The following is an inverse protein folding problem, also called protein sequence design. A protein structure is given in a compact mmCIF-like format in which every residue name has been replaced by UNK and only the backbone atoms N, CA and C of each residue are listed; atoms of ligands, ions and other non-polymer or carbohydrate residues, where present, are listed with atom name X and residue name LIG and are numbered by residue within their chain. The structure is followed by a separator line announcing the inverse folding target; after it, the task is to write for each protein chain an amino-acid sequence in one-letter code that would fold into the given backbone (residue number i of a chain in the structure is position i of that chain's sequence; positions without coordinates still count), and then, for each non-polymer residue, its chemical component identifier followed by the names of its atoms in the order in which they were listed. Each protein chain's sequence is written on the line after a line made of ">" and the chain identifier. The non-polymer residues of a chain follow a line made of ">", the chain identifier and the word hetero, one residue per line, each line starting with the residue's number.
data_IF_815265596520
#
_entry.id   IF_815265596520
#
_cell.length_a   1.000
_cell.length_b   1.000
_cell.length_c   1.000
_cell.angle_alpha   90.00
_cell.angle_beta   90.00
_cell.angle_gamma   90.00
#
_symmetry.space_group_name_H-M   'P 1'
#
loop_
_entity.id
_entity.type
_entity.pdbx_description
1 polymer ?
#
# COMPACT_ATOMS: atom_id res chain seq x y z
N UNK A 1 48.23 6.71 7.02
CA UNK A 1 46.92 7.54 6.91
C UNK A 1 46.17 7.10 5.99
N UNK A 2 44.92 6.59 6.43
CA UNK A 2 44.16 5.88 6.16
C UNK A 2 42.93 6.91 5.40
N UNK A 3 43.00 6.95 3.97
CA UNK A 3 42.39 7.82 3.43
C UNK A 3 40.94 6.78 3.56
N UNK A 4 39.99 7.25 4.48
CA UNK A 4 38.42 7.17 4.60
C UNK A 4 38.01 7.95 3.54
N UNK A 5 37.48 6.90 2.26
CA UNK A 5 36.64 7.18 0.77
C UNK A 5 35.59 7.60 1.36
N UNK A 6 34.86 8.48 0.63
CA UNK A 6 33.35 9.61 1.39
C UNK A 6 31.87 8.23 1.44
N UNK A 7 32.14 6.98 1.64
CA UNK A 7 31.05 6.02 1.14
C UNK A 7 30.13 5.68 2.26
N UNK A 8 29.84 6.28 3.33
CA UNK A 8 29.25 5.66 4.96
C UNK A 8 29.07 7.26 4.95
N UNK A 9 28.54 8.37 4.31
CA UNK A 9 26.98 9.19 5.20
C UNK A 9 26.03 8.44 4.46
N UNK A 10 25.17 7.62 5.75
CA UNK A 10 24.46 7.32 5.75
C UNK A 10 23.88 8.62 5.47
N UNK A 11 23.27 9.39 4.12
CA UNK A 11 22.46 10.55 4.25
C UNK A 11 21.16 10.66 4.99
N UNK A 12 21.31 11.47 6.19
CA UNK A 12 20.15 12.00 6.89
C UNK A 12 19.01 12.20 6.02
N UNK A 13 18.64 11.66 5.13
CA UNK A 13 17.07 11.76 4.25
C UNK A 13 16.03 11.21 5.06
N UNK A 14 15.79 12.14 5.77
CA UNK A 14 14.56 11.93 6.62
C UNK A 14 13.55 11.07 5.82
N UNK A 15 12.63 10.74 7.01
CA UNK A 15 11.06 10.38 6.48
C UNK A 15 10.51 10.73 4.83
N UNK A 16 10.00 9.48 4.30
CA UNK A 16 9.13 10.51 2.69
C UNK A 16 8.27 11.51 3.47
N UNK A 17 8.07 12.45 3.06
CA UNK A 17 6.50 13.05 2.72
C UNK A 17 5.94 13.03 2.30
N UNK A 18 4.22 12.76 3.00
CA UNK A 18 3.36 12.41 2.49
C UNK A 18 3.13 12.19 1.16
N UNK A 19 3.51 13.22 0.57
CA UNK A 19 3.00 13.63 -0.90
C UNK A 19 3.97 12.92 -1.66
N UNK A 20 5.61 12.53 -1.51
CA UNK A 20 6.50 12.22 -2.37
C UNK A 20 5.49 10.88 -3.02
N UNK A 21 6.26 10.68 -4.63
CA UNK A 21 5.42 9.59 -5.32
C UNK A 21 6.11 8.57 -4.62
N UNK A 22 7.62 8.58 -3.53
CA UNK A 22 7.74 6.90 -3.08
C UNK A 22 6.37 6.78 -1.86
N UNK A 23 6.34 7.44 -1.26
CA UNK A 23 5.41 7.23 0.24
C UNK A 23 4.31 6.65 -0.71
N UNK A 24 3.45 7.08 -1.68
CA UNK A 24 2.31 6.62 -2.38
C UNK A 24 2.51 5.54 -3.04
N UNK A 25 2.80 4.86 -3.66
CA UNK A 25 4.26 3.98 -4.03
C UNK A 25 3.84 3.06 -2.96
N UNK A 26 4.27 3.35 -1.89
CA UNK A 26 4.81 2.07 -0.86
C UNK A 26 2.88 1.82 0.25
N UNK A 27 2.37 2.88 -0.23
CA UNK A 27 0.91 3.11 0.03
C UNK A 27 0.40 2.02 -0.42
N UNK A 28 0.47 2.17 -2.29
CA UNK A 28 -0.50 1.14 -2.81
C UNK A 28 0.29 -0.02 -2.85
N UNK A 29 1.38 -0.24 -2.21
CA UNK A 29 2.11 -1.50 -2.35
C UNK A 29 1.73 -2.34 -0.80
N UNK A 30 1.44 -1.70 -0.06
CA UNK A 30 0.39 -1.77 1.14
C UNK A 30 -1.09 -2.36 1.07
N UNK A 31 -1.32 -1.21 0.83
CA UNK A 31 -3.23 -1.15 0.54
C UNK A 31 -3.38 -2.76 -0.65
N UNK A 32 -2.59 -2.96 -1.34
CA UNK A 32 -2.44 -4.17 -2.10
C UNK A 32 -2.02 -5.29 -1.33
N UNK A 33 -1.53 -5.42 -0.63
CA UNK A 33 -0.71 -6.63 0.40
C UNK A 33 -2.38 -6.48 1.09
N UNK A 34 -3.12 -6.05 1.38
CA UNK A 34 -4.09 -6.09 2.50
C UNK A 34 -5.56 -6.52 1.67
N UNK A 35 -5.73 -6.10 0.54
CA UNK A 35 -6.67 -6.28 -0.60
C UNK A 35 -6.58 -7.84 -1.01
N UNK A 36 -5.27 -8.19 -1.22
CA UNK A 36 -5.16 -9.08 -1.97
C UNK A 36 -5.05 -10.70 -1.14
N UNK A 37 -4.35 -10.36 -0.15
CA UNK A 37 -4.66 -11.49 1.18
C UNK A 37 -5.81 -11.07 2.40
N UNK A 38 -6.58 -10.48 1.85
CA UNK A 38 -8.06 -10.58 2.60
C UNK A 38 -7.50 -10.11 4.53
N UNK A 39 -6.18 -9.24 4.52
CA UNK A 39 -6.09 -8.89 6.10
C UNK A 39 -7.27 -8.10 6.38
N UNK A 40 -6.91 -7.95 7.74
CA UNK A 40 -7.75 -6.90 8.31
C UNK A 40 -6.96 -5.45 8.68
N UNK A 41 -7.31 -4.73 8.17
CA UNK A 41 -6.88 -3.00 7.75
C UNK A 41 -6.30 -3.22 9.32
N UNK A 42 -6.36 -3.13 10.44
CA UNK A 42 -5.56 -2.98 11.40
C UNK A 42 -4.21 -3.31 11.74
N UNK A 43 -4.04 -4.02 10.80
CA UNK A 43 -2.55 -4.94 10.48
C UNK A 43 -1.46 -4.00 10.43
N UNK A 44 -1.54 -2.55 9.72
CA UNK A 44 -0.74 -1.40 9.49
C UNK A 44 -0.39 -0.50 10.82
N UNK A 45 -1.13 -0.73 11.99
CA UNK A 45 -0.99 -0.37 13.24
C UNK A 45 -0.47 -1.33 14.47
N UNK A 46 0.08 -2.45 13.66
CA UNK A 46 0.66 -3.62 14.08
C UNK A 46 1.95 -3.45 14.30
N UNK A 47 2.57 -3.72 15.61
CA UNK A 47 4.12 -3.26 15.90
C UNK A 47 4.75 -4.17 14.94
N UNK A 48 4.62 -5.95 15.22
CA UNK A 48 5.31 -6.64 13.80
C UNK A 48 5.28 -6.31 12.42
N UNK A 49 4.34 -5.92 12.06
CA UNK A 49 4.44 -5.02 11.27
C UNK A 49 5.35 -3.63 10.32
N UNK A 50 4.85 -2.89 11.93
CA UNK A 50 6.15 -1.62 11.53
C UNK A 50 7.39 -1.76 11.74
N UNK A 51 7.61 -2.68 12.46
CA UNK A 51 9.13 -3.32 12.56
C UNK A 51 9.64 -4.18 11.55
N UNK A 52 9.10 -4.96 10.45
CA UNK A 52 9.16 -5.45 9.70
C UNK A 52 9.43 -4.29 8.35
N UNK A 53 8.79 -3.27 7.88
CA UNK A 53 8.67 -2.45 7.22
C UNK A 53 9.67 -1.54 7.76
N UNK A 54 9.90 -1.30 8.65
CA UNK A 54 11.09 -0.29 9.31
C UNK A 54 12.19 -0.78 8.92
N UNK A 55 12.69 -2.35 8.82
CA UNK A 55 14.23 -2.79 8.35
C UNK A 55 14.01 -3.30 6.64
N UNK A 56 12.96 -2.88 5.61
CA UNK A 56 12.75 -3.02 4.40
C UNK A 56 12.94 -1.49 3.72
N UNK A 57 12.02 -0.68 4.66
CA UNK A 57 12.48 0.16 4.30
C UNK A 57 12.24 1.61 5.27
N UNK A 58 13.42 1.91 6.33
CA UNK A 58 13.62 2.63 7.16
C UNK A 58 12.80 3.86 7.23
N UNK A 59 12.71 4.78 5.58
CA UNK A 59 12.38 6.01 5.29
C UNK A 59 10.52 6.15 4.99
N UNK A 60 10.01 5.13 5.26
CA UNK A 60 8.77 5.02 4.86
C UNK A 60 8.11 4.93 6.24
N UNK A 61 6.71 5.96 6.41
CA UNK A 61 6.11 5.88 7.90
C UNK A 61 4.91 5.54 7.26
N UNK A 62 4.29 4.14 7.76
CA UNK A 62 2.94 3.33 7.24
C UNK A 62 1.95 4.96 7.61
N UNK A 63 1.08 5.33 6.73
CA UNK A 63 -0.12 6.11 7.43
C UNK A 63 -0.83 5.20 8.25
N UNK A 64 -2.05 5.80 8.57
CA UNK A 64 -3.35 5.72 9.65
C UNK A 64 -4.29 4.46 9.02
N UNK A 65 -4.52 3.53 10.19
CA UNK A 65 -5.72 2.68 9.92
C UNK A 65 -6.93 3.70 8.66
N UNK A 66 -6.86 4.57 9.44
CA UNK A 66 -8.17 5.61 8.85
C UNK A 66 -7.55 6.19 7.23
N UNK A 67 -6.86 6.29 7.16
CA UNK A 67 -6.30 6.89 5.14
C UNK A 67 -6.28 5.48 4.94
N UNK A 68 -5.82 4.27 5.17
CA UNK A 68 -6.03 3.11 4.14
C UNK A 68 -7.80 2.75 4.27
N UNK A 69 -8.54 3.00 5.01
CA UNK A 69 -10.06 3.07 4.48
C UNK A 69 -10.96 3.76 4.33
N UNK A 70 -10.64 4.61 4.09
CA UNK A 70 -10.96 6.29 3.51
C UNK A 70 -10.60 6.50 2.46
N UNK A 71 -9.33 5.98 1.89
CA UNK A 71 -9.00 6.51 0.82
C UNK A 71 -8.06 5.73 -0.20
N UNK A 72 -7.19 4.36 0.27
CA UNK A 72 -6.21 3.86 -0.73
C UNK A 72 -6.77 2.59 -0.74
N UNK A 73 -7.94 1.70 -0.09
CA UNK A 73 -8.69 0.53 -0.65
C UNK A 73 -9.91 1.28 -1.36
N UNK A 74 -10.36 1.98 -1.14
CA UNK A 74 -11.78 2.36 -1.82
C UNK A 74 -11.02 2.85 -3.65
N UNK A 75 -10.26 3.65 -3.47
CA UNK A 75 -9.47 4.13 -4.52
C UNK A 75 -9.03 2.86 -5.14
N UNK A 76 -8.39 1.49 -4.85
CA UNK A 76 -7.96 0.21 -5.16
C UNK A 76 -9.10 -0.45 -6.01
N UNK A 77 -10.07 -0.21 -5.05
CA UNK A 77 -11.36 -1.01 -5.47
C UNK A 77 -11.93 -0.13 -6.69
N UNK A 78 -12.34 1.42 -6.45
CA UNK A 78 -12.81 1.87 -7.67
C UNK A 78 -11.90 1.45 -9.39
N UNK A 79 -10.53 1.84 -9.14
CA UNK A 79 -9.57 1.34 -10.25
C UNK A 79 -9.61 -0.10 -10.43
N UNK A 80 -9.82 -1.21 -9.99
CA UNK A 80 -10.26 -2.71 -10.53
C UNK A 80 -11.34 -2.85 -11.09
N UNK A 81 -12.66 -2.07 -10.55
CA UNK A 81 -13.83 -1.89 -10.77
C UNK A 81 -14.03 -1.46 -11.78
N UNK A 82 -12.89 -0.36 -12.29
CA UNK A 82 -13.97 0.26 -13.79
C UNK A 82 -12.38 0.12 -14.65
N UNK A 83 -11.60 -0.60 -14.73
CA UNK A 83 -10.97 -1.14 -15.84
C UNK A 83 -10.63 -2.14 -16.08
N UNK A 84 -10.99 -3.66 -15.20
CA UNK A 84 -10.79 -4.65 -15.18
C UNK A 84 -12.61 -5.38 -15.33
N UNK A 85 -13.13 -5.17 -14.03
CA UNK A 85 -14.16 -5.72 -13.80
C UNK A 85 -15.46 -5.45 -15.04
N UNK A 86 -15.75 -4.18 -15.19
CA UNK A 86 -16.53 -3.55 -15.74
C UNK A 86 -16.33 -3.75 -17.31
N UNK A 87 -15.17 -3.25 -17.80
CA UNK A 87 -15.30 -4.53 -19.04
C UNK A 87 -15.23 -6.28 -19.29
N UNK A 88 -15.11 -6.91 -18.29
CA UNK A 88 -15.21 -8.15 -18.25
C UNK A 88 -16.75 -8.36 -18.29
N UNK A 89 -17.68 -7.83 -17.27
CA UNK A 89 -18.59 -7.54 -17.12
C UNK A 89 -19.81 -6.89 -18.44
N UNK A 90 -19.24 -6.15 -19.22
CA UNK A 90 -19.96 -5.25 -20.47
C UNK A 90 -19.57 -6.60 -21.40
N UNK A 91 -18.62 -7.57 -21.35
CA UNK A 91 -18.28 -8.17 -22.52
C UNK A 91 -19.22 -9.80 -22.23
N UNK A 92 -19.05 -10.45 -21.08
CA UNK A 92 -19.85 -11.61 -21.19
C UNK A 92 -22.06 -11.25 -20.86
N UNK A 93 -22.05 -12.51 -21.71
CA UNK A 93 -23.41 -12.18 -22.65
C UNK A 93 -24.41 -13.08 -21.04
N UNK A 94 -24.19 -13.46 -20.29
CA UNK A 94 -25.15 -13.67 -19.04
C UNK A 94 -24.26 -14.01 -18.07
N UNK A 95 -24.97 -13.18 -16.46
CA UNK A 95 -24.26 -13.18 -15.41
C UNK A 95 -25.91 -13.95 -14.06
N UNK A 96 -25.55 -14.73 -13.50
CA UNK A 96 -26.58 -15.33 -12.46
C UNK A 96 -25.35 -14.85 -11.00
N UNK A 97 -26.84 -14.45 -10.52
CA UNK A 97 -26.46 -13.20 -9.00
C UNK A 97 -27.61 -14.12 -7.57
N UNK A 98 -26.96 -14.53 -6.80
CA UNK A 98 -27.68 -15.06 -5.98
C UNK A 98 -27.61 -14.19 -4.21
N UNK A 99 -28.96 -13.44 -4.15
CA UNK A 99 -29.21 -12.42 -3.28
C UNK A 99 -28.92 -13.90 -1.97
N UNK A 100 -28.39 -13.43 -0.78
CA UNK A 100 -28.10 -13.64 0.08
C UNK A 100 -28.94 -12.38 1.42
N UNK A 101 -29.90 -12.98 1.61
CA UNK A 101 -30.38 -12.51 2.65
C UNK A 101 -29.86 -12.56 3.69
#
# INVERSE_FOLDING_TARGET
>A
MVQHTLEETPMRLGNYSAQSSEAKYLNTAVTYYIAKDALPVFTVTKSGFKHFLSKLNPRYEVPSRKHFTEHEIPSLYSNIRDNKVQPAVTKASVFTGTTGL
#
